data_IF_111759240847
#
_entry.id   IF_111759240847
#
_cell.length_a   1.000
_cell.length_b   1.000
_cell.length_c   1.000
_cell.angle_alpha   90.00
_cell.angle_beta   90.00
_cell.angle_gamma   90.00
#
_symmetry.space_group_name_H-M   'P 1'
#
loop_
_entity.id
_entity.type
_entity.pdbx_description
1 polymer ?
#
# COMPACT_ATOMS: atom_id res chain seq x y z
N UNK A 1 1.13 -18.50 -0.50
CA UNK A 1 2.89 -18.78 -1.05
C UNK A 1 3.09 -18.06 -1.64
N UNK A 2 2.99 -16.63 -1.76
CA UNK A 2 4.02 -15.42 -2.78
C UNK A 2 5.07 -16.15 -3.49
N UNK A 3 6.15 -17.08 -3.09
CA UNK A 3 6.82 -17.98 -3.69
C UNK A 3 6.43 -18.45 -5.40
N UNK A 4 4.72 -18.84 -5.53
CA UNK A 4 4.21 -19.51 -6.91
C UNK A 4 4.10 -18.05 -8.00
N UNK A 5 4.22 -17.33 -7.46
CA UNK A 5 4.11 -16.30 -8.27
C UNK A 5 5.01 -15.65 -9.57
N UNK A 6 4.41 -15.83 -10.78
CA UNK A 6 5.45 -15.85 -11.67
C UNK A 6 5.67 -14.30 -12.38
N UNK A 7 6.53 -13.99 -13.10
CA UNK A 7 6.55 -12.73 -13.22
C UNK A 7 5.36 -12.05 -14.50
N UNK A 8 4.80 -13.25 -15.02
CA UNK A 8 3.22 -12.68 -15.56
C UNK A 8 2.26 -12.47 -15.09
N UNK A 9 2.32 -13.14 -13.92
CA UNK A 9 1.17 -12.90 -12.73
C UNK A 9 1.14 -11.98 -11.98
N UNK A 10 2.55 -11.43 -11.51
CA UNK A 10 2.87 -10.18 -11.09
C UNK A 10 2.74 -9.06 -12.29
N UNK A 11 2.90 -9.12 -12.48
CA UNK A 11 2.67 -8.37 -13.65
C UNK A 11 1.24 -7.82 -14.23
N UNK A 12 0.57 -9.12 -14.33
CA UNK A 12 -1.21 -8.59 -14.31
C UNK A 12 -1.78 -8.30 -13.09
N UNK A 13 -1.06 -8.54 -11.92
CA UNK A 13 -2.09 -8.12 -10.62
C UNK A 13 -1.07 -6.92 -10.00
N UNK A 14 -0.67 -5.87 -10.90
CA UNK A 14 0.12 -4.58 -10.93
C UNK A 14 1.05 -4.70 -10.33
N UNK A 15 2.05 -5.69 -9.69
CA UNK A 15 2.61 -4.96 -8.62
C UNK A 15 4.32 -4.74 -9.70
N UNK A 16 5.02 -3.87 -9.03
CA UNK A 16 6.03 -2.99 -9.58
C UNK A 16 7.10 -4.07 -9.37
N UNK A 17 7.69 -4.50 -10.43
CA UNK A 17 9.06 -5.23 -10.94
C UNK A 17 10.38 -3.98 -10.82
N UNK A 18 11.56 -4.06 -10.09
CA UNK A 18 12.39 -3.05 -9.96
C UNK A 18 13.81 -3.69 -9.54
N UNK A 19 14.89 -4.02 -10.45
CA UNK A 19 16.31 -4.36 -9.61
C UNK A 19 16.45 -3.73 -8.47
N UNK A 20 16.06 -2.39 -8.26
CA UNK A 20 16.61 -1.83 -7.21
C UNK A 20 14.99 -1.53 -6.01
N UNK A 21 15.52 -1.39 -5.07
CA UNK A 21 14.03 -1.46 -3.93
C UNK A 21 14.72 -0.35 -2.61
N UNK A 22 14.09 0.69 -2.43
CA UNK A 22 14.74 1.46 -1.19
C UNK A 22 13.57 1.90 -0.59
N UNK A 23 13.37 1.64 0.93
CA UNK A 23 12.31 2.30 1.47
C UNK A 23 12.93 3.83 2.25
N UNK A 24 11.84 4.60 2.08
CA UNK A 24 12.00 6.26 2.50
C UNK A 24 10.83 5.98 3.66
N UNK A 25 11.12 6.28 4.70
CA UNK A 25 10.30 6.60 5.86
C UNK A 25 10.11 7.97 6.12
N UNK A 26 8.96 8.68 6.46
CA UNK A 26 8.56 9.69 6.64
C UNK A 26 7.60 9.88 8.37
N UNK A 27 8.51 10.82 8.79
CA UNK A 27 7.71 10.45 10.71
C UNK A 27 7.07 11.80 10.28
N UNK A 28 6.33 12.70 9.85
CA UNK A 28 5.55 14.03 10.27
C UNK A 28 4.23 13.24 10.73
N UNK A 29 3.43 13.78 11.29
CA UNK A 29 2.12 13.49 11.30
C UNK A 29 1.55 14.04 10.21
N UNK A 30 0.69 12.70 9.81
CA UNK A 30 0.37 11.88 8.68
C UNK A 30 -1.36 11.39 9.25
N UNK A 31 -2.05 11.65 7.77
CA UNK A 31 -3.20 11.22 7.99
C UNK A 31 -3.96 10.30 6.37
N UNK A 32 -4.14 9.24 7.08
CA UNK A 32 -4.03 8.03 5.47
C UNK A 32 -5.74 7.50 6.04
N UNK A 33 -6.32 8.15 4.61
CA UNK A 33 -7.76 7.47 3.82
C UNK A 33 -7.76 6.69 3.05
N UNK A 34 -8.48 5.38 2.84
CA UNK A 34 -8.76 4.47 3.00
C UNK A 34 -9.83 4.86 1.52
N UNK A 35 -9.83 4.54 0.05
CA UNK A 35 -10.62 4.62 -0.95
C UNK A 35 -11.15 3.23 -0.81
N UNK A 36 -12.32 3.19 -0.53
CA UNK A 36 -13.01 1.32 -0.59
C UNK A 36 -13.73 1.37 -2.01
N UNK A 37 -14.29 0.06 -2.30
CA UNK A 37 -14.52 -0.32 -3.77
C UNK A 37 -16.39 0.18 -4.03
N UNK A 38 -16.96 0.71 -3.05
CA UNK A 38 -18.09 1.22 -3.13
C UNK A 38 -18.16 2.83 -3.15
N UNK A 39 -16.90 3.88 -2.97
CA UNK A 39 -16.88 4.68 -3.13
C UNK A 39 -16.90 5.51 -1.83
N UNK A 40 -16.97 4.82 -0.73
CA UNK A 40 -17.11 5.13 0.52
C UNK A 40 -15.11 5.88 1.16
N UNK A 41 -14.81 7.05 1.86
CA UNK A 41 -13.44 7.48 2.57
C UNK A 41 -13.59 6.77 3.44
N UNK A 42 -12.61 6.31 4.03
CA UNK A 42 -12.28 5.91 5.66
C UNK A 42 -11.05 6.39 6.36
N UNK A 43 -10.89 7.17 7.14
CA UNK A 43 -9.61 7.45 8.00
C UNK A 43 -9.30 6.17 8.95
N UNK A 44 -8.32 5.54 8.04
CA UNK A 44 -7.65 4.73 8.80
C UNK A 44 -6.20 5.02 9.64
N UNK A 45 -6.10 6.11 9.66
CA UNK A 45 -4.23 6.53 10.13
C UNK A 45 -4.64 8.28 10.75
N UNK A 46 -4.59 8.66 11.28
CA UNK A 46 -4.61 10.20 11.97
C UNK A 46 -3.40 10.73 12.83
N UNK A 47 -2.59 11.51 12.55
CA UNK A 47 -1.95 12.35 13.18
C UNK A 47 -1.05 11.27 13.73
N UNK A 48 -0.60 10.45 13.16
CA UNK A 48 0.60 9.36 13.65
C UNK A 48 0.24 8.22 14.74
N UNK A 49 -1.37 7.51 14.79
CA UNK A 49 -1.97 6.84 15.48
C UNK A 49 -3.18 5.87 14.27
N UNK A 50 -3.25 4.38 14.70
CA UNK A 50 -4.33 3.92 13.68
C UNK A 50 -5.35 4.25 14.75
N UNK A 51 -6.60 4.61 13.63
CA UNK A 51 -7.78 5.06 14.19
C UNK A 51 -8.76 3.54 14.15
N UNK A 52 -8.86 2.27 13.72
CA UNK A 52 -9.61 1.24 13.82
C UNK A 52 -8.84 -0.03 15.13
#
# INVERSE_FOLDING_TARGET
DPARLTGPMKKKLGFNDSALHWDLVNTEPKTVTAHLTDGRKVVIYDRGIFTL
#
